data_IF_874629959442
#
_entry.id   IF_874629959442
#
_cell.length_a   1.000
_cell.length_b   1.000
_cell.length_c   1.000
_cell.angle_alpha   90.00
_cell.angle_beta   90.00
_cell.angle_gamma   90.00
#
_symmetry.space_group_name_H-M   'P 1'
#
loop_
_entity.id
_entity.type
_entity.pdbx_description
1 polymer ?
#
# COMPACT_ATOMS: atom_id res chain seq x y z
N UNK A 1 14.76 -19.91 -4.31
CA UNK A 1 15.05 -21.28 -3.35
C UNK A 1 15.69 -22.42 -4.16
N UNK A 2 16.45 -23.34 -3.49
CA UNK A 2 17.17 -24.53 -3.52
C UNK A 2 16.71 -25.51 -3.07
N UNK A 3 15.65 -26.38 -3.83
CA UNK A 3 15.26 -27.86 -3.09
C UNK A 3 16.51 -28.74 -3.28
N UNK A 4 17.45 -28.89 -3.84
CA UNK A 4 18.43 -29.90 -3.76
C UNK A 4 18.83 -30.06 -2.72
N UNK A 5 19.61 -31.12 -2.40
CA UNK A 5 20.12 -31.86 -1.23
C UNK A 5 21.53 -31.09 -0.92
N UNK A 6 22.00 -30.24 -2.22
CA UNK A 6 23.62 -29.41 -2.69
C UNK A 6 23.79 -28.53 -2.56
N UNK A 7 24.49 -27.45 -2.42
CA UNK A 7 24.64 -26.41 -2.75
C UNK A 7 24.64 -26.00 -3.94
N UNK A 8 23.54 -25.34 -4.70
CA UNK A 8 23.79 -24.98 -6.28
C UNK A 8 24.63 -23.48 -6.34
N UNK A 9 25.68 -23.36 -7.11
CA UNK A 9 25.79 -21.95 -8.08
C UNK A 9 24.50 -21.18 -8.63
N UNK A 10 24.28 -19.74 -8.00
CA UNK A 10 23.19 -19.19 -9.10
C UNK A 10 23.94 -17.76 -9.36
N UNK A 11 23.22 -17.46 -10.75
CA UNK A 11 23.59 -15.84 -11.51
C UNK A 11 22.28 -15.07 -11.30
N UNK A 12 22.39 -14.13 -10.90
CA UNK A 12 21.53 -13.21 -10.53
C UNK A 12 21.63 -12.02 -11.21
N UNK A 13 20.95 -11.40 -12.43
CA UNK A 13 21.22 -10.23 -12.58
C UNK A 13 19.91 -9.25 -12.42
N UNK A 14 20.58 -8.09 -11.58
CA UNK A 14 20.01 -7.22 -10.69
C UNK A 14 20.29 -5.52 -11.48
N UNK A 15 19.19 -4.95 -11.68
CA UNK A 15 19.87 -3.70 -12.52
C UNK A 15 20.87 -3.72 -13.30
N UNK A 16 20.82 -4.61 -14.01
CA UNK A 16 22.43 -4.40 -15.25
C UNK A 16 23.35 -4.58 -14.58
N UNK A 17 23.70 -5.19 -13.29
CA UNK A 17 24.66 -6.36 -12.75
C UNK A 17 24.19 -7.45 -12.34
N UNK A 18 25.54 -8.25 -12.71
CA UNK A 18 25.36 -9.73 -12.23
C UNK A 18 26.18 -10.19 -10.98
N UNK A 19 25.05 -10.76 -10.38
CA UNK A 19 25.68 -11.30 -8.91
C UNK A 19 25.84 -12.38 -9.06
N UNK A 20 26.67 -13.39 -8.41
CA UNK A 20 27.33 -14.49 -8.26
C UNK A 20 26.55 -15.31 -6.78
N UNK A 21 25.86 -16.02 -6.57
CA UNK A 21 25.55 -16.30 -5.25
C UNK A 21 25.58 -17.92 -5.37
N UNK A 22 25.75 -18.56 -3.67
CA UNK A 22 25.82 -19.86 -3.37
C UNK A 22 23.91 -20.13 -3.13
N UNK A 23 23.32 -20.81 -3.49
CA UNK A 23 21.85 -20.86 -2.51
C UNK A 23 22.64 -22.25 -1.69
N UNK A 24 22.32 -22.16 -0.45
CA UNK A 24 22.53 -23.72 0.31
C UNK A 24 21.72 -24.58 0.11
N UNK A 25 21.89 -25.84 0.64
CA UNK A 25 20.80 -26.91 0.23
C UNK A 25 19.34 -26.67 1.33
N UNK A 26 18.59 -26.65 0.62
CA UNK A 26 17.16 -26.64 1.08
C UNK A 26 16.65 -25.39 1.37
N UNK A 27 17.69 -23.98 1.42
CA UNK A 27 17.65 -22.89 1.20
C UNK A 27 17.88 -22.03 0.32
N UNK A 28 17.80 -20.58 0.78
CA UNK A 28 18.06 -19.46 -0.06
C UNK A 28 19.14 -18.60 0.19
N UNK A 29 19.37 -17.73 -0.57
CA UNK A 29 20.65 -17.04 -0.74
C UNK A 29 19.85 -15.41 -0.68
N UNK A 30 20.44 -14.66 0.04
CA UNK A 30 20.07 -13.20 0.13
C UNK A 30 20.89 -12.42 -0.03
N UNK A 31 20.87 -11.76 -1.08
CA UNK A 31 21.64 -10.54 -1.96
C UNK A 31 21.11 -9.16 -0.68
N UNK A 32 22.35 -7.98 -0.79
CA UNK A 32 22.37 -7.02 0.01
C UNK A 32 22.64 -5.89 -0.61
N UNK A 33 22.15 -4.85 -0.47
CA UNK A 33 22.88 -3.20 -0.77
C UNK A 33 22.06 -3.27 -2.19
N UNK A 34 21.06 -3.97 -2.48
CA UNK A 34 19.97 -3.66 -3.65
C UNK A 34 19.48 -2.21 -3.83
N UNK A 35 19.21 -1.78 -4.94
CA UNK A 35 18.19 -0.15 -5.05
C UNK A 35 16.82 -0.77 -4.58
N UNK A 36 16.32 0.58 -4.15
CA UNK A 36 14.81 0.14 -4.20
C UNK A 36 13.87 0.12 -4.89
N UNK A 37 13.89 -0.32 -6.00
CA UNK A 37 13.71 -0.46 -7.17
C UNK A 37 14.53 -1.49 -8.23
N UNK A 38 14.22 -2.39 -8.39
CA UNK A 38 15.10 -3.37 -9.85
C UNK A 38 14.09 -4.35 -9.82
N UNK A 39 14.68 -4.96 -11.58
CA UNK A 39 14.26 -5.82 -11.83
C UNK A 39 15.49 -6.96 -11.72
N UNK A 40 14.57 -8.29 -11.85
CA UNK A 40 15.81 -9.69 -10.72
C UNK A 40 15.62 -10.34 -12.09
N UNK A 41 16.72 -11.04 -12.39
CA UNK A 41 16.36 -11.79 -13.64
C UNK A 41 17.80 -13.57 -13.20
N UNK A 42 17.15 -14.77 -13.36
CA UNK A 42 18.25 -15.63 -12.49
C UNK A 42 18.44 -16.08 -14.07
N UNK A 43 19.84 -16.08 -14.63
CA UNK A 43 20.66 -16.33 -15.59
C UNK A 43 21.08 -17.80 -14.83
N UNK A 44 20.17 -18.93 -15.76
CA UNK A 44 20.42 -20.31 -16.20
C UNK A 44 19.33 -20.97 -16.99
N UNK A 45 19.83 -22.35 -17.40
CA UNK A 45 18.59 -22.96 -17.64
C UNK A 45 18.40 -23.82 -16.79
N UNK A 46 17.01 -23.70 -16.59
CA UNK A 46 16.13 -23.96 -15.57
C UNK A 46 15.35 -24.78 -16.17
N UNK A 47 14.35 -25.56 -15.02
CA UNK A 47 13.00 -26.62 -15.95
C UNK A 47 11.88 -25.64 -15.84
N UNK A 48 11.77 -24.46 -15.49
CA UNK A 48 10.72 -23.66 -15.46
C UNK A 48 11.33 -21.98 -15.85
N UNK A 49 11.16 -21.58 -16.67
CA UNK A 49 11.67 -20.44 -17.38
C UNK A 49 10.97 -19.08 -16.94
N UNK A 50 9.13 -19.63 -16.62
CA UNK A 50 8.54 -18.65 -15.89
C UNK A 50 8.67 -17.90 -14.47
N UNK A 51 9.69 -18.41 -14.01
CA UNK A 51 9.84 -17.73 -12.46
C UNK A 51 11.26 -16.96 -12.58
N UNK A 52 11.97 -16.88 -13.96
CA UNK A 52 13.30 -16.69 -13.85
C UNK A 52 13.22 -14.98 -13.43
N UNK A 53 12.11 -13.96 -13.98
CA UNK A 53 12.12 -12.86 -13.95
C UNK A 53 11.16 -12.40 -12.83
N UNK A 54 11.97 -11.75 -11.82
CA UNK A 54 11.20 -10.90 -10.58
C UNK A 54 11.21 -9.25 -10.57
N UNK A 55 10.40 -8.35 -10.98
CA UNK A 55 10.30 -7.01 -10.47
C UNK A 55 9.76 -6.95 -9.33
N UNK A 56 10.85 -6.01 -8.67
CA UNK A 56 10.81 -5.35 -6.68
C UNK A 56 10.63 -3.88 -6.70
N UNK A 57 10.18 -3.45 -5.68
CA UNK A 57 9.98 -2.32 -5.46
C UNK A 57 8.57 -1.48 -5.70
N UNK A 58 8.18 -0.38 -5.26
CA UNK A 58 7.15 0.37 -6.07
C UNK A 58 7.09 1.21 -7.34
N UNK A 59 7.12 0.72 -8.48
CA UNK A 59 6.76 1.57 -9.93
C UNK A 59 6.49 2.64 -9.64
N UNK A 60 7.28 3.82 -9.80
CA UNK A 60 7.13 5.15 -10.31
C UNK A 60 6.18 5.36 -10.84
N UNK A 61 4.90 5.92 -10.45
CA UNK A 61 3.36 6.02 -11.32
C UNK A 61 3.32 7.59 -12.23
N UNK A 62 3.51 7.40 -13.36
CA UNK A 62 2.87 8.30 -14.08
C UNK A 62 1.55 9.33 -13.85
N UNK A 63 1.41 10.74 -13.32
CA UNK A 63 0.08 11.44 -12.76
C UNK A 63 -0.02 12.62 -13.96
N UNK A 64 -0.59 12.44 -14.10
CA UNK A 64 -1.49 14.07 -14.99
C UNK A 64 -2.23 14.81 -14.04
N UNK A 65 -1.64 15.96 -13.66
CA UNK A 65 -2.11 16.70 -12.46
C UNK A 65 -2.25 18.01 -12.85
N UNK A 66 -2.85 19.30 -12.30
CA UNK A 66 -2.71 20.32 -12.33
C UNK A 66 -1.64 21.26 -11.68
N UNK A 67 -0.72 22.11 -11.91
CA UNK A 67 0.50 22.87 -11.76
C UNK A 67 -0.10 23.65 -10.43
N UNK A 68 -0.99 22.57 -9.77
CA UNK A 68 -0.78 23.06 -8.41
C UNK A 68 0.48 23.20 -7.30
N UNK A 69 0.82 23.56 -6.14
CA UNK A 69 1.69 24.33 -5.33
C UNK A 69 1.43 22.74 -4.40
N UNK A 70 0.36 22.80 -3.92
CA UNK A 70 -0.23 21.85 -2.86
C UNK A 70 0.26 20.49 -3.77
N UNK A 71 -0.79 20.22 -4.46
CA UNK A 71 -0.35 18.78 -5.65
C UNK A 71 0.94 18.28 -5.78
N UNK A 72 1.40 19.67 -6.31
CA UNK A 72 2.85 19.29 -6.54
C UNK A 72 4.16 18.52 -5.20
N UNK A 73 3.73 19.28 -4.25
CA UNK A 73 3.99 19.09 -3.03
C UNK A 73 3.95 17.24 -2.55
N UNK A 74 2.46 17.37 -2.96
CA UNK A 74 2.23 15.89 -2.43
C UNK A 74 2.33 15.05 -3.41
N UNK A 75 2.18 15.04 -4.92
CA UNK A 75 3.50 13.97 -5.67
C UNK A 75 4.86 13.61 -5.63
N UNK A 76 5.44 14.72 -5.44
CA UNK A 76 7.33 14.73 -4.89
C UNK A 76 7.20 13.95 -3.33
N UNK A 77 6.07 13.94 -2.64
CA UNK A 77 6.15 12.79 -1.31
C UNK A 77 5.63 11.92 -1.68
N UNK A 78 4.90 11.92 -2.97
CA UNK A 78 4.75 10.02 -3.34
C UNK A 78 5.96 9.54 -3.91
N UNK A 79 6.47 10.17 -4.45
CA UNK A 79 7.28 9.63 -6.05
C UNK A 79 7.04 9.49 -6.82
N UNK A 80 6.05 10.50 -7.04
CA UNK A 80 5.31 9.98 -8.44
C UNK A 80 6.35 11.13 -9.39
N UNK A 81 5.92 10.63 -10.94
CA UNK A 81 6.58 11.14 -11.80
C UNK A 81 5.33 11.60 -12.87
N UNK A 82 5.59 13.15 -14.12
CA UNK A 82 4.90 13.60 -14.92
C UNK A 82 4.28 12.41 -15.88
N UNK A 83 3.34 12.01 -16.04
CA UNK A 83 2.47 11.13 -17.00
C UNK A 83 1.17 11.27 -16.94
N UNK A 84 0.39 10.25 -17.88
CA UNK A 84 -0.75 9.89 -18.21
C UNK A 84 -1.36 8.72 -17.77
N UNK A 85 -0.66 7.76 -16.41
CA UNK A 85 -1.39 6.37 -16.07
C UNK A 85 -2.27 6.56 -14.87
N UNK A 86 -2.48 7.80 -14.27
CA UNK A 86 -3.58 8.26 -12.59
C UNK A 86 -3.53 9.83 -13.62
N UNK A 87 -5.12 10.33 -13.74
CA UNK A 87 -5.32 11.53 -13.68
C UNK A 87 -5.81 11.90 -12.81
N UNK A 88 -5.58 13.62 -12.05
CA UNK A 88 -6.11 14.30 -10.89
C UNK A 88 -6.90 15.56 -11.92
N UNK A 89 -8.53 15.70 -11.37
CA UNK A 89 -8.87 16.39 -12.24
C UNK A 89 -9.85 17.46 -11.04
N UNK A 90 -9.93 18.71 -11.35
CA UNK A 90 -10.83 19.76 -10.70
C UNK A 90 -12.43 19.59 -11.31
N UNK A 91 -12.90 18.98 -10.83
CA UNK A 91 -14.07 18.71 -11.61
C UNK A 91 -15.01 17.54 -10.66
N UNK A 92 -16.52 17.57 -10.90
CA UNK A 92 -17.83 16.81 -10.43
C UNK A 92 -17.67 16.22 -11.54
N UNK A 93 -17.33 14.48 -10.85
CA UNK A 93 -17.63 13.44 -11.91
C UNK A 93 -18.90 13.64 -12.28
N UNK A 94 -18.97 13.33 -13.86
CA UNK A 94 -20.32 12.78 -14.10
C UNK A 94 -20.85 11.83 -15.01
N UNK A 95 -19.98 10.57 -13.98
CA UNK A 95 -20.11 9.69 -15.34
C UNK A 95 -19.52 8.79 -14.27
N UNK A 96 -19.05 7.25 -15.20
CA UNK A 96 -18.08 6.12 -14.13
C UNK A 96 -16.33 7.05 -14.47
N UNK A 97 -15.72 6.74 -14.09
CA UNK A 97 -13.63 7.02 -14.52
C UNK A 97 -13.62 6.30 -15.39
N UNK A 98 -13.17 7.14 -16.16
CA UNK A 98 -12.25 6.35 -17.39
C UNK A 98 -10.67 6.41 -17.29
N UNK A 99 -10.63 5.26 -16.40
CA UNK A 99 -9.47 4.84 -15.62
C UNK A 99 -9.20 5.14 -14.37
N UNK A 100 -7.43 5.10 -13.84
CA UNK A 100 -7.77 6.05 -12.81
C UNK A 100 -7.40 7.39 -12.28
N UNK A 101 -8.31 7.84 -11.82
CA UNK A 101 -8.24 9.29 -11.50
C UNK A 101 -8.74 9.96 -9.90
N UNK A 102 -8.27 10.42 -9.87
CA UNK A 102 -8.30 11.24 -8.28
C UNK A 102 -9.17 12.67 -9.11
N UNK A 103 -10.63 13.11 -8.36
CA UNK A 103 -11.53 13.94 -8.82
C UNK A 103 -11.10 14.93 -7.32
N UNK A 104 -10.72 16.04 -7.21
CA UNK A 104 -11.21 17.03 -6.26
C UNK A 104 -12.51 18.40 -6.91
N UNK A 105 -13.64 18.18 -6.10
CA UNK A 105 -14.63 19.20 -6.25
C UNK A 105 -13.67 20.21 -6.20
N UNK A 106 -14.46 20.91 -7.16
CA UNK A 106 -14.25 22.57 -7.54
C UNK A 106 -14.41 23.68 -6.46
N UNK A 107 -15.49 23.24 -5.84
CA UNK A 107 -16.24 23.79 -4.66
C UNK A 107 -16.74 22.90 -3.58
N UNK A 108 -17.08 23.58 -2.46
CA UNK A 108 -17.57 22.62 -1.40
C UNK A 108 -18.49 23.07 -0.59
N UNK A 109 -19.80 22.60 0.18
CA UNK A 109 -20.70 23.13 1.19
C UNK A 109 -19.76 23.81 2.66
N UNK A 110 -20.78 24.06 3.40
CA UNK A 110 -19.98 24.22 4.86
C UNK A 110 -19.36 23.16 5.44
N UNK A 111 -18.46 22.87 5.87
CA UNK A 111 -17.96 22.20 6.78
C UNK A 111 -19.25 21.36 8.03
N UNK A 112 -18.85 19.97 7.38
CA UNK A 112 -19.77 18.66 8.29
C UNK A 112 -18.88 18.15 9.18
N UNK A 113 -19.04 17.83 10.27
CA UNK A 113 -18.38 16.68 10.71
C UNK A 113 -18.38 15.13 9.90
N UNK A 114 -17.42 14.39 9.47
CA UNK A 114 -17.50 13.02 9.48
C UNK A 114 -18.33 12.37 10.90
N UNK A 115 -19.21 11.77 10.50
CA UNK A 115 -19.99 10.90 11.30
C UNK A 115 -19.69 9.27 11.43
N UNK A 116 -19.97 8.82 9.70
CA UNK A 116 -19.98 7.72 9.14
C UNK A 116 -18.21 7.08 8.18
N UNK A 117 -17.73 5.82 8.21
CA UNK A 117 -17.36 5.68 7.37
C UNK A 117 -17.24 4.41 7.09
N UNK A 118 -17.52 4.55 5.44
CA UNK A 118 -17.48 2.56 5.44
C UNK A 118 -15.96 2.23 5.21
N UNK A 119 -15.80 0.45 5.78
CA UNK A 119 -15.02 -0.75 5.47
C UNK A 119 -14.74 -0.26 3.91
N UNK A 120 -13.46 0.29 3.69
CA UNK A 120 -12.97 0.27 2.35
C UNK A 120 -11.30 0.94 2.43
N UNK A 121 -10.72 -0.37 0.98
CA UNK A 121 -8.93 -0.49 1.41
C UNK A 121 -8.69 1.15 0.96
N UNK A 122 -9.15 2.08 0.67
CA UNK A 122 -8.57 3.29 0.59
C UNK A 122 -8.37 4.54 2.29
N UNK A 123 -9.62 3.70 2.82
CA UNK A 123 -9.88 4.28 4.10
C UNK A 123 -8.58 3.50 4.72
N UNK A 124 -7.66 2.87 4.43
CA UNK A 124 -6.91 1.92 5.38
C UNK A 124 -5.72 3.26 6.55
N UNK A 125 -5.40 2.78 7.66
CA UNK A 125 -4.92 4.04 8.40
C UNK A 125 -5.35 5.25 8.56
N UNK A 126 -6.61 5.28 7.55
CA UNK A 126 -7.26 6.96 7.55
C UNK A 126 -7.64 7.29 8.89
N UNK A 127 -7.83 8.42 9.76
CA UNK A 127 -8.07 8.76 10.57
C UNK A 127 -9.69 9.68 9.66
N UNK A 128 -10.40 9.39 9.56
CA UNK A 128 -11.48 10.66 9.04
C UNK A 128 -12.79 11.05 10.59
N UNK A 129 -12.96 10.07 11.37
CA UNK A 129 -14.16 10.08 12.56
C UNK A 129 -13.62 11.90 12.91
N UNK A 130 -14.73 12.55 13.04
CA UNK A 130 -14.77 14.26 13.76
C UNK A 130 -13.94 14.97 12.61
N UNK A 131 -13.17 14.36 11.56
CA UNK A 131 -12.88 15.93 11.02
C UNK A 131 -14.19 16.73 10.29
N UNK A 132 -13.45 17.59 10.00
CA UNK A 132 -14.87 18.44 9.32
C UNK A 132 -14.33 18.76 8.14
N UNK A 133 -15.25 18.41 6.95
CA UNK A 133 -15.09 18.58 5.72
C UNK A 133 -16.18 18.97 5.05
N UNK A 134 -15.84 20.03 4.01
CA UNK A 134 -16.87 20.71 3.05
C UNK A 134 -17.55 19.66 2.18
N UNK A 135 -18.58 19.53 2.63
CA UNK A 135 -19.66 18.76 1.66
C UNK A 135 -19.46 18.60 -0.33
N UNK A 136 -18.66 18.17 -0.90
CA UNK A 136 -18.46 18.63 -2.46
C UNK A 136 -19.77 18.21 -3.37
N UNK A 137 -20.05 18.95 -4.34
CA UNK A 137 -21.28 18.73 -5.19
C UNK A 137 -21.12 17.41 -5.42
N UNK A 138 -22.57 16.47 -5.10
CA UNK A 138 -22.81 15.08 -5.27
C UNK A 138 -22.50 14.84 -6.70
N UNK A 139 -21.43 13.63 -7.18
CA UNK A 139 -21.28 12.99 -8.12
C UNK A 139 -22.38 12.66 -8.93
N UNK A 140 -22.15 12.47 -10.34
CA UNK A 140 -23.11 11.00 -11.19
C UNK A 140 -22.96 10.14 -11.38
N UNK A 141 -23.24 8.90 -11.58
CA UNK A 141 -22.80 7.23 -11.96
C UNK A 141 -22.71 7.08 -10.29
N UNK A 142 -21.77 5.91 -10.80
CA UNK A 142 -21.80 4.64 -9.40
C UNK A 142 -21.15 5.19 -8.75
N UNK A 143 -21.22 6.62 -7.95
CA UNK A 143 -20.22 6.87 -7.15
C UNK A 143 -20.65 6.22 -5.64
N UNK A 144 -20.04 5.74 -4.78
CA UNK A 144 -20.42 5.31 -3.45
C UNK A 144 -19.89 6.25 -2.42
N UNK A 145 -20.52 7.06 -1.51
CA UNK A 145 -19.88 7.43 -0.40
C UNK A 145 -18.72 6.48 0.42
N UNK A 146 -17.71 7.59 0.67
CA UNK A 146 -16.86 6.64 1.86
C UNK A 146 -17.10 7.02 3.09
N UNK A 147 -17.44 8.25 3.02
CA UNK A 147 -17.25 8.98 4.01
C UNK A 147 -18.72 10.08 4.68
N UNK A 148 -20.00 9.91 5.44
CA UNK A 148 -20.85 10.37 5.54
C UNK A 148 -20.71 11.51 6.70
N UNK A 149 -21.08 12.81 6.80
CA UNK A 149 -21.94 13.86 7.33
C UNK A 149 -23.01 13.36 8.26
N UNK A 150 -23.56 15.05 8.97
CA UNK A 150 -25.00 15.05 9.26
C UNK A 150 -25.83 14.76 7.90
N UNK A 151 -26.71 14.18 8.28
CA UNK A 151 -28.00 13.98 7.26
C UNK A 151 -27.87 12.57 6.19
N UNK A 152 -26.62 11.91 6.34
CA UNK A 152 -26.57 11.28 5.46
C UNK A 152 -25.54 11.83 4.43
N UNK A 153 -25.15 13.12 4.45
CA UNK A 153 -24.49 13.85 3.17
C UNK A 153 -23.02 13.31 3.15
N UNK A 154 -22.81 13.05 1.85
CA UNK A 154 -21.23 12.28 1.30
C UNK A 154 -20.54 13.56 1.48
N UNK A 155 -19.00 13.03 1.75
CA UNK A 155 -18.28 13.92 2.11
C UNK A 155 -17.24 13.82 1.50
N UNK A 156 -16.99 12.03 1.23
CA UNK A 156 -15.94 11.59 0.26
C UNK A 156 -16.75 10.50 -0.79
N UNK A 157 -16.14 10.36 -2.10
CA UNK A 157 -16.65 9.34 -2.95
C UNK A 157 -15.94 8.15 -3.37
N UNK A 158 -16.15 7.04 -3.37
CA UNK A 158 -15.10 5.82 -4.52
C UNK A 158 -15.95 4.96 -5.59
N UNK A 159 -15.15 5.27 -6.82
CA UNK A 159 -15.97 4.18 -7.68
C UNK A 159 -14.95 3.38 -7.97
N UNK A 160 -14.70 2.54 -8.98
CA UNK A 160 -13.99 1.67 -9.86
C UNK A 160 -12.81 2.51 -10.62
N UNK A 161 -11.40 2.32 -9.70
CA UNK A 161 -10.77 2.89 -10.81
C UNK A 161 -10.96 4.78 -10.46
N UNK A 162 -12.41 5.41 -9.66
CA UNK A 162 -12.14 6.28 -8.75
C UNK A 162 -11.94 6.68 -7.56
N UNK A 163 -11.79 8.31 -7.53
CA UNK A 163 -11.55 8.73 -5.71
C UNK A 163 -11.85 10.20 -5.85
N UNK A 164 -13.44 11.07 -5.16
CA UNK A 164 -14.14 11.92 -5.47
C UNK A 164 -13.61 12.65 -3.74
N UNK A 165 -13.06 13.85 -3.93
CA UNK A 165 -13.21 14.52 -3.03
C UNK A 165 -13.21 15.61 -2.48
N UNK A 166 -13.27 16.28 -1.77
CA UNK A 166 -13.78 17.53 -1.02
C UNK A 166 -12.62 18.81 -1.87
N UNK A 167 -12.84 20.30 -1.68
CA UNK A 167 -12.18 21.24 -2.56
C UNK A 167 -10.52 21.13 -1.71
N UNK A 168 -9.40 20.77 -2.87
CA UNK A 168 -8.08 20.60 -2.55
C UNK A 168 -7.84 21.86 -1.20
N UNK A 169 -8.20 22.69 -1.08
CA UNK A 169 -8.12 24.28 -0.35
C UNK A 169 -8.44 23.37 1.03
N UNK A 170 -9.36 22.89 1.12
CA UNK A 170 -9.92 22.27 2.59
C UNK A 170 -9.31 20.94 2.79
N UNK A 171 -8.46 20.20 2.54
CA UNK A 171 -7.86 18.97 2.71
C UNK A 171 -6.35 19.09 2.52
N UNK A 172 -5.44 19.78 1.96
CA UNK A 172 -4.55 19.79 1.44
C UNK A 172 -3.58 19.71 3.05
N UNK A 173 -3.44 20.53 3.74
CA UNK A 173 -3.25 20.64 5.30
C UNK A 173 -3.57 19.37 6.11
N UNK A 174 -4.39 18.63 5.63
CA UNK A 174 -4.79 17.59 6.54
C UNK A 174 -3.99 16.00 6.44
N UNK A 175 -3.38 15.25 7.48
CA UNK A 175 -2.73 14.40 7.71
C UNK A 175 -3.33 13.29 7.12
N UNK A 176 -4.27 13.04 6.50
CA UNK A 176 -4.82 11.82 5.83
C UNK A 176 -5.42 11.87 4.52
N UNK A 177 -5.02 13.43 4.07
CA UNK A 177 -4.95 13.52 2.68
C UNK A 177 -3.70 12.71 1.91
N UNK A 178 -2.37 12.84 1.96
CA UNK A 178 -1.42 12.11 1.69
C UNK A 178 -1.50 10.35 1.59
N UNK A 179 -2.18 10.22 3.16
CA UNK A 179 -2.21 8.50 3.09
C UNK A 179 -3.61 8.27 2.11
N UNK A 180 -4.82 8.90 2.31
CA UNK A 180 -5.67 8.64 1.26
C UNK A 180 -5.34 8.33 -0.23
N UNK A 181 -4.26 9.47 -0.79
CA UNK A 181 -4.14 9.67 -2.05
C UNK A 181 -3.17 8.41 -2.22
N UNK A 182 -2.13 8.05 -1.34
CA UNK A 182 -1.26 7.00 -1.31
C UNK A 182 -2.17 5.51 -1.24
N UNK A 183 -3.16 5.28 -0.69
CA UNK A 183 -4.15 4.15 -0.70
C UNK A 183 -4.43 3.88 -2.37
N UNK A 184 -5.06 5.24 -2.77
CA UNK A 184 -5.68 5.59 -4.31
C UNK A 184 -4.50 4.78 -4.94
N UNK A 185 -3.43 4.95 -4.66
CA UNK A 185 -2.18 4.71 -6.07
C UNK A 185 -1.91 3.30 -5.67
N UNK A 186 -1.79 3.15 -4.55
CA UNK A 186 -0.97 1.69 -4.37
C UNK A 186 -1.54 0.49 -5.09
N UNK A 187 -2.65 0.39 -5.56
CA UNK A 187 -2.80 -0.64 -6.52
C UNK A 187 -2.01 -0.56 -8.04
N UNK A 188 -1.93 0.79 -8.40
CA UNK A 188 -1.38 1.17 -9.69
C UNK A 188 0.40 1.13 -9.52
N UNK A 189 0.91 1.25 -8.22
CA UNK A 189 2.17 0.82 -8.05
C UNK A 189 2.56 -0.23 -7.59
N UNK A 190 2.09 -0.92 -7.43
CA UNK A 190 2.14 -2.54 -7.13
C UNK A 190 2.62 -3.11 -8.87
N UNK A 191 4.00 -3.18 -8.96
CA UNK A 191 4.59 -3.49 -10.27
C UNK A 191 3.33 -5.15 -9.93
N UNK A 192 2.49 -5.43 -11.28
CA UNK A 192 2.46 -6.66 -11.72
C UNK A 192 3.54 -7.33 -11.69
N UNK A 193 3.92 -7.48 -10.84
CA UNK A 193 5.47 -8.91 -10.94
C UNK A 193 5.18 -9.62 -12.10
N UNK A 194 5.55 -10.04 -12.90
CA UNK A 194 5.04 -11.45 -13.89
C UNK A 194 5.05 -12.31 -13.57
N UNK A 195 5.37 -12.49 -11.79
CA UNK A 195 5.59 -14.02 -11.01
C UNK A 195 3.81 -13.91 -11.25
N UNK A 196 3.76 -15.26 -11.74
CA UNK A 196 2.10 -16.01 -11.71
C UNK A 196 1.72 -15.66 -10.79
N UNK A 197 0.12 -15.67 -11.09
CA UNK A 197 -0.79 -14.92 -10.46
C UNK A 197 -0.65 -15.38 -9.05
N UNK A 198 -1.19 -14.55 -7.78
CA UNK A 198 -1.44 -15.44 -6.83
C UNK A 198 -1.72 -16.53 -6.45
N UNK A 199 -2.77 -16.78 -7.33
CA UNK A 199 -3.17 -18.47 -7.18
C UNK A 199 -1.73 -19.57 -7.72
N UNK A 200 -0.93 -19.06 -8.36
CA UNK A 200 0.32 -19.96 -8.60
C UNK A 200 1.28 -19.96 -8.23
N UNK A 201 1.78 -19.21 -7.22
CA UNK A 201 2.22 -19.09 -5.96
C UNK A 201 1.65 -20.22 -4.53
N UNK A 202 0.09 -20.16 -5.26
CA UNK A 202 -0.10 -21.31 -4.15
C UNK A 202 -0.44 -22.52 -4.61
N UNK A 203 0.67 -23.02 -5.30
CA UNK A 203 1.60 -24.81 -5.41
C UNK A 203 1.20 -24.67 -4.02
N UNK A 204 0.91 -25.88 -3.42
CA UNK A 204 1.23 -26.44 -1.60
C UNK A 204 2.78 -27.25 -2.03
N UNK A 205 3.40 -26.16 -1.55
CA UNK A 205 4.91 -26.44 -0.89
C UNK A 205 4.49 -27.46 -0.21
N UNK A 206 4.45 -29.02 -0.07
CA UNK A 206 4.16 -30.11 0.83
C UNK A 206 5.07 -29.58 2.13
N UNK A 207 5.64 -28.79 2.00
CA UNK A 207 6.62 -28.44 2.96
C UNK A 207 6.02 -26.76 3.86
N UNK A 208 4.43 -26.33 3.96
CA UNK A 208 4.21 -24.96 4.74
C UNK A 208 5.46 -25.28 6.04
N UNK A 209 5.75 -25.89 6.42
CA UNK A 209 6.26 -26.20 7.86
C UNK A 209 8.10 -25.88 7.65
N UNK A 210 8.39 -25.38 6.85
CA UNK A 210 9.68 -25.29 6.50
C UNK A 210 10.15 -23.78 6.04
N UNK A 211 8.91 -22.84 6.69
CA UNK A 211 9.80 -21.32 7.43
C UNK A 211 10.69 -21.87 8.80
N UNK A 212 11.56 -21.59 8.47
CA UNK A 212 12.47 -21.66 9.93
C UNK A 212 11.95 -20.84 10.72
N UNK A 213 11.23 -21.55 11.74
CA UNK A 213 10.38 -20.56 13.12
C UNK A 213 11.66 -20.25 13.08
N UNK A 214 12.35 -18.75 13.04
CA UNK A 214 13.08 -18.14 14.07
C UNK A 214 12.85 -18.37 15.21
N UNK A 215 13.59 -19.28 16.31
CA UNK A 215 13.77 -19.24 17.60
C UNK A 215 13.68 -18.08 17.98
N UNK A 216 12.97 -16.94 17.92
CA UNK A 216 12.92 -15.84 18.46
C UNK A 216 12.75 -15.99 20.06
N UNK A 217 14.00 -16.12 20.46
CA UNK A 217 13.83 -16.11 22.08
C UNK A 217 13.52 -15.09 23.05
N UNK A 218 13.21 -14.07 22.19
CA UNK A 218 12.97 -12.31 22.22
C UNK A 218 11.21 -12.82 22.66
N UNK A 219 10.44 -13.41 22.34
CA UNK A 219 9.17 -13.07 22.42
C UNK A 219 8.95 -14.13 23.60
N UNK A 220 9.45 -14.91 24.53
CA UNK A 220 9.15 -15.06 25.50
C UNK A 220 10.06 -14.54 26.25
N UNK A 221 10.65 -13.59 26.13
CA UNK A 221 11.15 -12.87 26.87
C UNK A 221 10.71 -11.29 27.28
N UNK A 222 10.19 -10.88 26.06
CA UNK A 222 9.06 -9.91 26.21
C UNK A 222 7.61 -10.55 26.75
N UNK A 223 7.14 -11.45 26.95
CA UNK A 223 6.06 -12.22 27.50
C UNK A 223 6.19 -12.42 28.83
N UNK A 224 7.21 -12.97 28.98
CA UNK A 224 7.91 -12.95 30.73
C UNK A 224 7.83 -11.23 31.60
N UNK A 225 8.67 -10.25 30.70
CA UNK A 225 8.13 -8.95 30.87
C UNK A 225 7.57 -8.13 31.40
N UNK A 226 6.56 -8.98 29.91
CA UNK A 226 5.03 -8.03 30.44
C UNK A 226 3.70 -8.60 31.43
N UNK A 227 4.31 -9.95 31.92
CA UNK A 227 3.26 -10.57 33.18
C UNK A 227 4.11 -10.15 33.94
N UNK A 228 5.46 -10.07 34.10
CA UNK A 228 6.06 -9.73 35.18
C UNK A 228 5.57 -7.94 35.79
N UNK A 229 5.35 -7.21 34.61
CA UNK A 229 4.99 -5.57 34.87
C UNK A 229 3.80 -6.12 34.95
N UNK A 230 2.57 -6.42 34.47
CA UNK A 230 0.78 -6.69 35.27
C UNK A 230 1.41 -7.39 36.64
N UNK A 231 1.87 -8.44 36.98
CA UNK A 231 2.25 -8.46 38.21
C UNK A 231 2.53 -7.38 39.58
N UNK A 232 3.34 -6.51 38.91
CA UNK A 232 4.00 -5.68 39.97
C UNK A 232 2.86 -4.52 40.13
N UNK A 233 2.43 -4.38 39.21
CA UNK A 233 1.02 -3.61 38.87
C UNK A 233 -0.28 -3.90 39.60
N UNK A 234 -0.86 -5.20 39.75
CA UNK A 234 -0.93 -6.31 40.38
C UNK A 234 -1.08 -5.96 42.19
N UNK A 235 -0.25 -6.38 42.37
CA UNK A 235 0.55 -6.35 43.61
C UNK A 235 0.43 -4.48 44.33
N UNK A 236 1.21 -3.63 43.87
CA UNK A 236 0.87 -2.19 44.17
C UNK A 236 -0.67 -1.90 44.27
N UNK A 237 -1.75 -2.56 43.61
CA UNK A 237 -3.24 -2.17 43.77
C UNK A 237 -3.62 -3.08 44.57
N UNK A 238 -3.62 -3.92 45.33
CA UNK A 238 -3.73 -4.60 46.42
C UNK A 238 -3.06 -4.48 47.75
N UNK A 239 -2.17 -3.50 47.47
CA UNK A 239 -1.99 -2.50 48.82
C UNK A 239 -2.30 -1.58 49.95
N UNK A 240 -3.21 -1.14 48.57
CA UNK A 240 -4.22 0.03 48.82
C UNK A 240 -5.86 -0.19 48.82
N UNK A 241 -5.99 -1.55 49.19
CA UNK A 241 -8.05 -1.70 49.53
C UNK A 241 -7.51 -2.46 51.35
#
# INVERSE_FOLDING_TARGET
>A
GNGAGRPLPAQVEVGGKTFRVEVPPRGYARLQGLPKAFSARLLGEDALPLDDEAAFGLRRLGVDYPRLPALERLFRLLDALPGSEVRVRLAVPQGAPEGPTLYLAPTGGAPLPVLLTAPHPLLEGVALLGERLPPPPPPKGPWRPLAEGEGGVGLLYAAEGGLYLPPLVAIQDRPFFPLLVYNFLKPYREARTGLLAPEATLLPTPEAGFLPRERGGGGRLFALLAALVLLLEALRFGRRA
#
